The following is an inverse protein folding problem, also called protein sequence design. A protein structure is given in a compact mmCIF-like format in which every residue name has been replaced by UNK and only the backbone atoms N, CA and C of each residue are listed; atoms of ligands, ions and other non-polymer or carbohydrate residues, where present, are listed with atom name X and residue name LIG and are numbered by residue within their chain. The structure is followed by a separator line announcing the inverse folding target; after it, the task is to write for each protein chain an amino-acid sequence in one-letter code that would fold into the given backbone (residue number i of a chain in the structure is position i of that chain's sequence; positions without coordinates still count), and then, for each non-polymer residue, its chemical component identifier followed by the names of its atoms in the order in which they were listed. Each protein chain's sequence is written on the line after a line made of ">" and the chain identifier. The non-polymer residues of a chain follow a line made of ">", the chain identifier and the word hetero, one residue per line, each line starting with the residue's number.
data_IF_168782667333
#
_entry.id   IF_168782667333
#
_cell.length_a   1.000
_cell.length_b   1.000
_cell.length_c   1.000
_cell.angle_alpha   90.00
_cell.angle_beta   90.00
_cell.angle_gamma   90.00
#
_symmetry.space_group_name_H-M   'P 1'
#
loop_
_entity.id
_entity.type
_entity.pdbx_description
1 polymer ?
#
# COMPACT_ATOMS: atom_id res chain seq x y z
N UNK A 1 5.78 26.56 -21.94
CA UNK A 1 6.95 25.59 -21.42
C UNK A 1 6.44 24.44 -20.54
N UNK A 2 7.42 23.12 -22.13
CA UNK A 2 7.17 22.21 -21.11
C UNK A 2 8.19 21.70 -20.44
N UNK A 3 7.16 21.24 -19.14
CA UNK A 3 8.87 20.82 -18.51
C UNK A 3 8.66 19.19 -19.24
N UNK A 4 9.67 19.07 -19.53
CA UNK A 4 10.28 17.55 -19.26
C UNK A 4 10.36 16.74 -18.61
N UNK A 5 9.41 15.65 -18.01
CA UNK A 5 9.56 14.80 -16.83
C UNK A 5 10.57 13.85 -17.63
N UNK A 6 11.84 13.87 -16.64
CA UNK A 6 12.68 12.91 -17.28
C UNK A 6 12.09 11.35 -17.04
N UNK A 7 12.07 10.57 -17.77
CA UNK A 7 11.78 9.29 -17.60
C UNK A 7 12.80 8.50 -16.16
N UNK A 8 12.29 7.90 -15.55
CA UNK A 8 12.65 7.57 -14.22
C UNK A 8 13.81 6.63 -14.45
N UNK A 9 15.39 7.13 -14.64
CA UNK A 9 16.49 6.20 -14.47
C UNK A 9 16.43 5.31 -13.95
N UNK A 10 15.92 3.94 -14.66
CA UNK A 10 15.93 2.54 -13.32
C UNK A 10 16.94 2.36 -12.85
N UNK A 11 16.52 2.85 -11.26
CA UNK A 11 17.17 2.64 -10.23
C UNK A 11 18.06 0.98 -10.46
N UNK A 12 18.73 1.08 -9.80
CA UNK A 12 19.36 -0.14 -8.92
C UNK A 12 18.83 -1.06 -8.03
N UNK A 13 18.05 -2.57 -7.87
CA UNK A 13 16.97 -2.70 -6.94
C UNK A 13 17.47 -2.44 -5.17
N UNK A 14 16.80 -2.04 -4.90
CA UNK A 14 17.30 -1.70 -3.19
C UNK A 14 18.46 -0.62 -2.89
N UNK A 15 18.73 -0.01 -3.68
CA UNK A 15 19.71 1.14 -3.45
C UNK A 15 18.85 2.36 -2.64
N UNK A 16 17.50 2.18 -2.26
CA UNK A 16 16.91 2.85 -1.39
C UNK A 16 16.50 2.64 0.06
N UNK A 17 16.86 1.26 0.35
CA UNK A 17 16.48 0.60 1.48
C UNK A 17 15.48 -0.25 1.23
N UNK A 18 14.70 -0.88 2.50
CA UNK A 18 13.58 -1.84 2.12
C UNK A 18 12.16 -1.25 2.24
N UNK A 19 11.37 -2.13 1.63
CA UNK A 19 10.17 -1.90 1.52
C UNK A 19 8.95 -2.56 2.44
N UNK A 20 8.21 -1.97 3.51
CA UNK A 20 7.19 -3.20 3.91
C UNK A 20 6.14 -3.21 2.99
N UNK A 21 5.39 -4.20 2.56
CA UNK A 21 4.40 -4.09 1.48
C UNK A 21 3.18 -5.06 2.45
N UNK A 22 2.25 -4.20 2.81
CA UNK A 22 0.82 -5.34 2.98
C UNK A 22 0.01 -5.54 1.37
N UNK A 23 0.24 -6.99 0.99
CA UNK A 23 0.03 -7.47 -0.34
C UNK A 23 -1.21 -7.78 -0.25
N UNK A 24 -2.15 -7.63 -1.57
CA UNK A 24 -3.44 -8.41 -1.98
C UNK A 24 -3.56 -9.43 -1.80
N UNK A 25 -4.31 -10.03 -1.40
CA UNK A 25 -4.77 -11.40 -1.65
C UNK A 25 -4.31 -12.60 -2.83
N UNK A 26 -4.71 -11.71 -3.84
CA UNK A 26 -4.58 -12.35 -5.09
C UNK A 26 -3.05 -12.23 -5.52
N UNK A 27 -2.55 -14.01 -5.87
CA UNK A 27 -1.65 -13.89 -6.02
C UNK A 27 -0.69 -12.82 -7.59
N UNK A 28 -1.45 -12.65 -7.99
CA UNK A 28 -0.69 -11.81 -9.56
C UNK A 28 -0.39 -10.21 -9.28
N UNK A 29 -1.82 -9.67 -8.55
CA UNK A 29 -1.96 -8.41 -7.97
C UNK A 29 -0.53 -8.16 -7.09
N UNK A 30 -0.25 -9.27 -6.27
CA UNK A 30 0.85 -9.23 -5.16
C UNK A 30 1.80 -9.33 -6.01
N UNK A 31 2.43 -9.99 -7.05
CA UNK A 31 3.58 -10.01 -7.63
C UNK A 31 3.42 -8.50 -8.45
N UNK A 32 2.78 -8.33 -8.95
CA UNK A 32 2.75 -6.73 -9.58
C UNK A 32 3.00 -5.62 -9.12
N UNK A 33 2.40 -5.25 -7.70
CA UNK A 33 2.80 -5.07 -7.01
C UNK A 33 4.15 -4.52 -6.16
N UNK A 34 4.23 -6.28 -5.95
CA UNK A 34 6.21 -6.15 -5.29
C UNK A 34 7.20 -5.88 -6.62
N UNK A 35 6.66 -6.15 -8.09
CA UNK A 35 7.83 -5.93 -9.20
C UNK A 35 7.39 -4.17 -9.22
N UNK A 36 6.37 -3.44 -9.03
CA UNK A 36 6.24 -2.17 -9.20
C UNK A 36 7.62 -1.38 -8.04
N UNK A 37 7.11 -2.01 -6.75
CA UNK A 37 8.06 -1.38 -5.93
C UNK A 37 9.68 -1.81 -5.44
N UNK A 38 10.15 -2.83 -6.60
CA UNK A 38 11.42 -3.35 -6.67
C UNK A 38 12.00 -2.36 -7.75
N UNK A 39 10.85 -2.09 -9.00
CA UNK A 39 11.51 -1.41 -9.87
C UNK A 39 11.86 0.55 -9.42
N UNK A 40 10.90 0.78 -8.14
CA UNK A 40 10.71 2.05 -7.82
C UNK A 40 12.22 1.90 -6.91
N UNK A 41 12.98 0.92 -6.76
CA UNK A 41 14.17 0.83 -6.27
C UNK A 41 14.40 0.74 -4.80
N UNK A 42 13.66 -0.57 -4.46
CA UNK A 42 13.25 -0.89 -3.02
C UNK A 42 13.58 -2.02 -2.71
N UNK A 43 13.88 -2.66 -2.01
CA UNK A 43 13.64 -4.33 -0.99
C UNK A 43 12.75 -4.75 -0.69
N UNK A 44 11.84 -5.27 -1.79
CA UNK A 44 10.53 -5.50 -0.84
C UNK A 44 10.42 -6.77 0.29
N UNK A 45 9.60 -6.06 1.48
CA UNK A 45 9.36 -7.31 2.78
C UNK A 45 7.21 -7.43 2.80
N UNK A 46 7.50 -8.40 1.67
CA UNK A 46 6.15 -8.84 1.96
C UNK A 46 5.43 -9.43 2.82
N UNK A 47 4.18 -8.83 3.20
CA UNK A 47 3.51 -8.81 4.42
C UNK A 47 1.86 -9.59 3.86
N UNK A 48 1.61 -10.87 3.87
CA UNK A 48 0.29 -10.96 3.51
C UNK A 48 -0.71 -10.62 5.11
N UNK A 49 -1.87 -10.76 5.39
CA UNK A 49 -2.85 -10.94 5.91
C UNK A 49 -3.15 -12.39 6.10
N UNK A 50 -3.55 -12.71 7.35
CA UNK A 50 -3.95 -14.37 7.97
C UNK A 50 -4.31 -14.54 9.14
N UNK A 51 -4.63 -15.76 9.58
CA UNK A 51 -4.70 -16.02 11.24
C UNK A 51 -4.06 -16.06 12.32
N UNK A 52 -3.11 -16.19 11.78
CA UNK A 52 -1.81 -16.30 12.45
C UNK A 52 -0.86 -15.36 12.19
N UNK A 53 0.06 -14.93 13.47
CA UNK A 53 1.35 -14.18 13.05
C UNK A 53 2.09 -15.00 12.93
N UNK A 54 2.93 -14.64 11.90
CA UNK A 54 4.38 -14.82 11.34
C UNK A 54 5.34 -13.65 11.29
N UNK A 55 6.28 -13.92 11.54
CA UNK A 55 7.37 -13.25 10.95
C UNK A 55 8.48 -14.49 10.73
N UNK A 56 9.33 -14.39 9.47
CA UNK A 56 10.27 -15.17 8.91
C UNK A 56 10.84 -14.74 7.55
N UNK A 57 12.06 -14.38 7.83
CA UNK A 57 13.48 -14.28 6.92
C UNK A 57 12.36 -13.08 5.66
N UNK A 58 12.31 -11.82 5.99
CA UNK A 58 11.98 -10.54 5.55
C UNK A 58 10.53 -11.17 4.10
N UNK A 59 9.54 -11.80 5.05
CA UNK A 59 8.26 -11.90 4.53
C UNK A 59 7.70 -12.38 6.07
N UNK A 60 6.31 -11.50 5.89
CA UNK A 60 5.70 -11.97 7.24
C UNK A 60 3.91 -12.44 7.12
N UNK A 61 3.25 -12.50 8.13
CA UNK A 61 1.68 -12.45 8.30
C UNK A 61 1.45 -12.29 9.55
N UNK A 62 0.71 -11.11 8.96
CA UNK A 62 -0.35 -10.28 10.05
C UNK A 62 -1.78 -10.99 10.49
N UNK A 63 -2.09 -10.70 11.67
CA UNK A 63 -3.52 -11.28 11.93
C UNK A 63 -4.51 -9.87 11.01
N UNK A 64 -5.91 -10.32 10.97
CA UNK A 64 -6.36 -9.05 10.81
C UNK A 64 -7.03 -8.73 12.10
N UNK A 65 -7.42 -7.05 11.92
CA UNK A 65 -8.00 -6.86 13.00
C UNK A 65 -6.63 -6.57 14.55
N UNK A 66 -5.71 -6.64 14.26
CA UNK A 66 -4.58 -6.82 15.28
C UNK A 66 -3.18 -5.82 14.82
N UNK A 67 -3.86 -4.56 14.94
CA UNK A 67 -2.57 -3.25 14.58
C UNK A 67 -1.45 -3.56 15.07
N UNK A 68 -1.43 -3.66 16.45
CA UNK A 68 -0.04 -4.18 17.15
C UNK A 68 0.87 -5.50 16.14
N UNK A 69 0.03 -5.90 15.44
CA UNK A 69 0.98 -6.74 14.58
C UNK A 69 2.40 -6.27 13.32
N UNK A 70 2.03 -5.06 13.31
CA UNK A 70 2.36 -4.04 12.35
C UNK A 70 4.05 -3.94 13.03
N UNK A 71 3.27 -2.66 14.07
CA UNK A 71 4.42 -2.31 14.82
C UNK A 71 5.58 -3.60 15.49
N UNK A 72 5.08 -4.92 16.30
CA UNK A 72 6.05 -5.64 16.18
C UNK A 72 6.53 -6.35 15.00
N UNK A 73 6.30 -6.35 13.91
CA UNK A 73 6.82 -6.60 12.76
C UNK A 73 8.13 -6.14 12.33
N UNK A 74 7.71 -4.78 12.34
CA UNK A 74 8.97 -3.43 11.98
C UNK A 74 9.69 -3.42 13.07
N UNK A 75 9.47 -3.72 14.67
CA UNK A 75 10.94 -4.11 15.39
C UNK A 75 11.38 -5.16 15.46
N UNK A 76 11.12 -6.75 15.13
CA UNK A 76 11.57 -7.51 14.72
C UNK A 76 12.77 -7.46 12.82
N UNK A 77 12.10 -6.30 12.23
CA UNK A 77 12.74 -5.80 11.22
C UNK A 77 14.45 -5.27 11.76
N UNK A 78 13.64 -3.93 12.57
CA UNK A 78 14.83 -3.41 13.23
C UNK A 78 15.99 -4.78 14.04
N UNK A 79 15.46 -5.16 14.56
CA UNK A 79 16.60 -6.33 15.25
C UNK A 79 17.38 -6.44 14.07
N UNK A 80 16.79 -7.27 13.11
CA UNK A 80 17.83 -7.90 11.90
C UNK A 80 18.20 -7.27 10.92
N UNK A 81 18.79 -5.62 11.40
CA UNK A 81 19.15 -4.84 10.96
C UNK A 81 18.45 -4.41 9.83
N UNK A 82 17.45 -4.68 9.20
CA UNK A 82 16.40 -4.34 8.42
C UNK A 82 16.07 -2.91 7.88
N UNK A 83 16.45 -1.52 7.55
CA UNK A 83 16.37 -0.45 7.10
C UNK A 83 15.25 -0.64 5.97
N UNK A 84 14.14 -0.30 7.01
CA UNK A 84 12.70 0.00 6.21
C UNK A 84 12.51 1.51 6.34
N UNK A 85 12.51 2.11 4.96
CA UNK A 85 12.20 3.36 4.31
C UNK A 85 11.08 3.75 3.72
N UNK A 86 10.25 2.80 3.44
CA UNK A 86 8.66 2.97 3.29
C UNK A 86 7.90 1.86 3.47
N UNK A 87 6.93 2.47 3.44
CA UNK A 87 5.30 1.92 3.87
C UNK A 87 4.69 1.42 2.75
N UNK A 88 4.08 0.39 2.37
CA UNK A 88 3.18 0.45 1.34
C UNK A 88 1.92 -0.38 1.64
N UNK A 89 0.77 0.30 1.00
CA UNK A 89 -0.58 -0.53 1.29
C UNK A 89 -0.94 -0.54 -0.17
N UNK A 90 -0.88 -1.83 0.18
CA UNK A 90 -1.40 -2.92 -1.52
C UNK A 90 -2.57 -3.65 -1.43
N UNK A 91 -3.44 -3.84 0.08
CA UNK A 91 -4.66 -4.35 -0.10
C UNK A 91 -5.61 -4.43 -0.53
N UNK A 92 -5.64 -2.86 -1.58
CA UNK A 92 -6.60 -2.78 -2.19
C UNK A 92 -6.23 -2.41 -3.79
N UNK A 93 -5.00 -3.29 -4.34
CA UNK A 93 -4.63 -3.02 -5.15
C UNK A 93 -4.96 -4.16 -6.17
N UNK A 94 -5.90 -5.17 -5.82
CA UNK A 94 -6.35 -6.01 -6.99
C UNK A 94 -7.00 -6.03 -7.52
N UNK A 95 -7.76 -6.35 -9.13
CA UNK A 95 -8.69 -6.04 -9.99
C UNK A 95 -9.58 -6.13 -8.98
N UNK A 96 -10.96 -4.91 -8.90
CA UNK A 96 -12.23 -5.35 -7.81
C UNK A 96 -13.04 -6.57 -8.38
N UNK A 97 -13.80 -7.47 -7.51
CA UNK A 97 -14.64 -8.18 -8.07
C UNK A 97 -15.53 -7.77 -8.39
N UNK A 98 -16.46 -8.49 -9.49
CA UNK A 98 -17.63 -7.68 -10.11
C UNK A 98 -18.89 -7.88 -9.19
N UNK A 99 -18.64 -9.05 -7.70
CA UNK A 99 -19.53 -9.02 -6.88
C UNK A 99 -20.18 -7.71 -5.94
N UNK A 100 -18.49 -7.11 -5.89
CA UNK A 100 -18.47 -5.96 -4.82
C UNK A 100 -18.58 -5.01 -5.49
N UNK A 101 -18.75 -4.52 -6.91
CA UNK A 101 -18.64 -3.30 -7.42
C UNK A 101 -19.63 -2.58 -8.29
N UNK A 102 -20.91 -3.28 -7.82
CA UNK A 102 -22.31 -3.05 -8.54
C UNK A 102 -23.28 -1.72 -7.48
N UNK A 103 -24.05 -1.00 -7.55
CA UNK A 103 -24.78 -0.24 -6.39
C UNK A 103 -25.95 -1.28 -6.03
N UNK A 104 -26.00 -3.17 -5.86
CA UNK A 104 -26.62 -3.84 -5.30
C UNK A 104 -25.25 -4.44 -4.56
N UNK A 105 -24.16 -4.62 -4.69
CA UNK A 105 -23.23 -5.07 -4.23
C UNK A 105 -22.44 -3.87 -3.08
N UNK A 106 -23.79 -4.00 -2.12
CA UNK A 106 -23.49 -3.28 -0.45
C UNK A 106 -21.59 -3.42 -0.58
N UNK A 107 -21.03 -1.94 -0.11
CA UNK A 107 -19.94 -1.93 0.40
C UNK A 107 -19.24 -3.25 1.21
N UNK A 108 -19.03 -4.29 0.59
CA UNK A 108 -18.66 -5.24 1.45
C UNK A 108 -17.70 -5.38 2.83
N UNK A 109 -17.95 -5.30 4.03
CA UNK A 109 -17.20 -5.46 5.29
C UNK A 109 -15.74 -5.54 5.00
N UNK A 110 -15.63 -6.56 4.27
CA UNK A 110 -14.21 -7.30 4.01
C UNK A 110 -13.47 -6.24 3.26
N UNK A 111 -14.20 -5.30 2.28
CA UNK A 111 -13.97 -3.97 1.39
C UNK A 111 -12.96 -3.13 1.85
N UNK A 112 -13.71 -2.77 3.20
CA UNK A 112 -13.38 -1.59 3.61
C UNK A 112 -12.43 -1.99 5.14
N UNK A 113 -12.17 -3.15 5.53
CA UNK A 113 -10.95 -3.51 6.09
C UNK A 113 -9.85 -3.66 5.36
N UNK A 114 -9.94 -4.10 3.94
CA UNK A 114 -8.71 -4.20 3.33
C UNK A 114 -8.06 -2.93 2.85
N UNK A 115 -9.31 -1.85 2.51
CA UNK A 115 -8.46 -0.69 2.33
C UNK A 115 -9.05 0.59 3.16
N UNK A 116 -9.31 0.46 3.90
CA UNK A 116 -9.63 1.92 5.22
C UNK A 116 -8.79 1.30 6.07
N UNK A 117 -9.63 0.62 6.51
CA UNK A 117 -9.11 0.39 8.10
C UNK A 117 -7.48 -0.27 8.59
N UNK A 118 -7.29 -1.12 7.26
CA UNK A 118 -6.18 -2.02 7.22
C UNK A 118 -5.00 0.03 7.17
N UNK A 119 -5.25 0.86 6.42
CA UNK A 119 -4.89 2.34 5.70
C UNK A 119 -4.51 2.55 7.33
N UNK A 120 -5.80 3.09 7.83
CA UNK A 120 -6.00 3.55 9.55
C UNK A 120 -4.36 2.44 10.28
N UNK A 121 -4.13 1.58 10.40
CA UNK A 121 -3.64 0.70 10.76
C UNK A 121 -1.91 0.71 10.76
N UNK A 122 -1.74 0.64 9.07
CA UNK A 122 -0.36 1.05 8.81
C UNK A 122 0.17 2.43 9.14
N UNK A 123 -1.51 3.65 8.87
CA UNK A 123 -0.63 4.85 9.30
C UNK A 123 -0.41 5.34 10.89
N UNK A 124 -0.97 4.84 11.34
CA UNK A 124 -1.21 4.74 13.15
C UNK A 124 0.53 4.34 13.54
N UNK A 125 1.03 3.19 12.47
CA UNK A 125 2.11 2.37 13.03
C UNK A 125 3.64 3.31 12.24
N UNK A 126 2.93 3.90 11.01
CA UNK A 126 3.80 5.32 10.33
C UNK A 126 4.13 6.26 11.34
N UNK A 127 3.29 6.69 11.73
CA UNK A 127 3.08 7.81 12.86
C UNK A 127 3.72 7.57 14.66
N UNK A 128 4.26 6.23 14.62
CA UNK A 128 4.24 5.80 15.93
C UNK A 128 6.04 5.62 15.66
N UNK A 129 5.93 5.32 14.24
CA UNK A 129 7.73 5.42 13.76
C UNK A 129 8.70 6.34 13.21
N UNK A 130 9.53 7.24 13.93
CA UNK A 130 10.35 8.48 13.25
C UNK A 130 12.03 7.59 13.00
N UNK A 131 12.25 8.30 12.11
CA UNK A 131 13.23 8.31 10.95
C UNK A 131 14.42 9.29 11.76
N UNK A 132 15.93 9.23 11.68
CA UNK A 132 16.51 10.21 12.71
C UNK A 132 16.52 11.50 12.52
N UNK A 133 15.39 11.96 11.54
CA UNK A 133 15.43 13.58 11.35
C UNK A 133 13.97 14.07 12.12
N UNK A 134 13.64 12.59 12.70
CA UNK A 134 12.33 12.55 13.27
C UNK A 134 11.10 12.54 13.27
N UNK A 135 11.13 12.29 11.42
CA UNK A 135 9.90 12.04 10.71
C UNK A 135 9.09 10.60 10.70
N UNK A 136 7.77 10.58 10.33
CA UNK A 136 7.36 9.16 9.87
C UNK A 136 7.31 9.06 9.19
N UNK A 137 7.61 7.38 8.73
CA UNK A 137 8.18 6.56 7.92
C UNK A 137 7.19 6.92 6.67
N UNK A 138 7.53 7.39 5.59
CA UNK A 138 6.30 7.74 4.19
C UNK A 138 5.73 6.74 3.80
N UNK A 139 4.73 6.55 3.64
CA UNK A 139 3.20 5.97 3.15
C UNK A 139 2.90 5.90 1.65
N UNK A 140 3.21 5.22 0.99
CA UNK A 140 2.73 4.80 -0.16
C UNK A 140 1.22 3.90 -0.34
N UNK A 141 0.62 4.85 -0.81
CA UNK A 141 -1.19 3.75 -0.99
C UNK A 141 -1.52 3.37 -2.48
N UNK A 142 -1.76 2.04 -2.60
CA UNK A 142 -1.53 1.62 -3.63
C UNK A 142 -3.03 1.09 -4.18
N UNK A 143 -3.56 1.72 -4.63
CA UNK A 143 -5.05 1.21 -5.09
C UNK A 143 -5.65 1.14 -7.00
N UNK A 144 -6.28 0.04 -7.27
CA UNK A 144 -7.44 0.22 -8.38
C UNK A 144 -8.63 0.44 -8.01
N UNK A 145 -9.49 1.23 -9.00
CA UNK A 145 -10.84 1.36 -8.70
C UNK A 145 -10.97 2.88 -7.68
N UNK A 146 -10.25 3.20 -7.26
CA UNK A 146 -10.52 3.93 -5.99
C UNK A 146 -11.20 5.32 -6.52
N UNK A 147 -10.69 6.00 -7.82
CA UNK A 147 -11.29 6.80 -8.60
C UNK A 147 -11.41 6.44 -9.80
N UNK A 148 -12.51 7.41 -10.64
CA UNK A 148 -13.22 7.49 -11.90
C UNK A 148 -12.39 8.75 -12.61
N UNK A 149 -11.31 8.44 -13.25
CA UNK A 149 -10.67 9.90 -14.20
C UNK A 149 -11.53 10.02 -15.62
N UNK A 150 -12.14 9.16 -16.07
CA UNK A 150 -12.72 9.13 -17.30
C UNK A 150 -13.97 8.84 -17.67
N UNK A 151 -14.48 8.96 -16.42
CA UNK A 151 -16.03 8.69 -16.51
C UNK A 151 -17.12 7.69 -16.76
N UNK A 152 -15.44 6.12 -17.41
CA UNK A 152 -16.28 5.01 -17.57
C UNK A 152 -15.46 4.05 -16.77
N UNK A 153 -14.46 4.18 -15.85
CA UNK A 153 -13.98 3.28 -15.37
C UNK A 153 -14.39 2.92 -13.93
N UNK A 154 -14.53 1.40 -13.91
CA UNK A 154 -15.33 0.78 -12.90
C UNK A 154 -14.87 1.16 -11.39
N UNK A 155 -15.39 1.68 -10.48
CA UNK A 155 -15.38 2.54 -9.22
C UNK A 155 -15.51 1.15 -7.89
N UNK A 156 -14.74 1.50 -6.73
CA UNK A 156 -14.50 0.40 -5.74
C UNK A 156 -15.01 1.41 -4.66
N UNK A 157 -16.57 1.96 -4.03
CA UNK A 157 -16.92 2.72 -3.11
C UNK A 157 -15.59 2.76 -1.83
N UNK A 158 -15.51 1.19 -1.67
CA UNK A 158 -14.76 1.01 -0.29
C UNK A 158 -13.26 1.63 -0.48
N UNK A 159 -12.43 1.07 -1.93
CA UNK A 159 -11.15 1.95 -2.45
C UNK A 159 -11.16 3.26 -2.10
N UNK A 160 -12.46 3.90 -2.34
CA UNK A 160 -12.24 5.20 -3.07
C UNK A 160 -12.29 5.95 -1.15
N UNK A 161 -12.41 5.71 -0.12
CA UNK A 161 -12.74 5.90 1.09
C UNK A 161 -11.20 5.96 1.42
N UNK A 162 -9.95 5.02 1.14
CA UNK A 162 -8.80 5.18 1.10
C UNK A 162 -8.56 7.17 0.56
N UNK A 163 -8.65 7.28 -0.49
CA UNK A 163 -8.33 8.91 -0.86
C UNK A 163 -8.59 9.70 0.10
N UNK A 164 -10.00 9.64 0.54
CA UNK A 164 -10.23 10.64 2.02
C UNK A 164 -9.37 10.24 3.35
N UNK A 165 -8.87 9.49 3.24
CA UNK A 165 -7.70 9.23 4.69
C UNK A 165 -6.24 9.32 4.20
N UNK A 166 -6.25 8.98 2.95
CA UNK A 166 -4.51 9.55 2.62
C UNK A 166 -4.57 11.04 2.20
N UNK A 167 -5.45 11.85 1.88
CA UNK A 167 -5.74 13.73 2.52
C UNK A 167 -5.39 14.02 4.08
N UNK A 168 -6.00 12.90 4.46
CA UNK A 168 -6.37 13.85 5.64
C UNK A 168 -4.77 13.61 6.92
N UNK A 169 -4.40 11.89 6.25
CA UNK A 169 -3.30 11.75 6.23
C UNK A 169 -1.63 12.50 5.93
N UNK A 170 -2.13 12.86 5.02
CA UNK A 170 -1.03 14.12 4.57
C UNK A 170 -1.03 16.00 4.75
N UNK A 171 -2.54 15.84 5.29
CA UNK A 171 -2.40 17.06 6.33
C UNK A 171 -1.57 17.09 7.97
N UNK A 172 -1.72 15.75 8.67
CA UNK A 172 -1.57 15.24 10.06
C UNK A 172 0.19 15.27 9.58
N UNK A 173 0.79 14.89 8.87
CA UNK A 173 2.29 14.25 9.02
C UNK A 173 2.80 14.98 7.96
N UNK A 174 2.75 15.97 7.29
CA UNK A 174 3.33 17.10 6.78
C UNK A 174 3.18 16.59 5.25
N UNK A 175 3.55 17.55 4.28
CA UNK A 175 3.81 17.35 2.40
C UNK A 175 4.68 16.47 2.17
N UNK A 176 4.67 15.40 1.72
CA UNK A 176 4.80 13.95 0.72
C UNK A 176 5.95 13.37 1.43
N UNK A 177 5.09 13.12 2.42
CA UNK A 177 4.91 11.50 3.63
C UNK A 177 3.90 10.49 3.01
N UNK A 178 2.74 11.29 2.64
CA UNK A 178 1.71 10.36 2.24
C UNK A 178 1.39 10.39 0.90
N UNK A 179 1.40 9.55 -0.43
CA UNK A 179 1.08 9.41 -1.59
C UNK A 179 0.12 8.14 -1.91
N UNK A 180 -0.93 8.91 -2.56
CA UNK A 180 -2.02 8.06 -3.34
C UNK A 180 -1.22 7.51 -4.57
N UNK A 181 -1.52 6.52 -5.15
CA UNK A 181 -1.57 6.00 -6.48
C UNK A 181 -2.89 5.00 -6.67
N UNK A 182 -3.92 5.61 -7.83
CA UNK A 182 -5.08 4.78 -7.96
C UNK A 182 -4.48 4.45 -9.53
N UNK A 183 -3.80 3.25 -9.65
CA UNK A 183 -3.84 2.47 -11.42
C UNK A 183 -4.38 2.10 -11.99
N UNK A 184 -5.09 3.03 -13.01
CA UNK A 184 -6.00 2.83 -14.26
C UNK A 184 -5.94 1.25 -14.54
N UNK A 185 -7.40 1.32 -14.57
CA UNK A 185 -7.58 -0.61 -16.09
C UNK A 185 -6.61 -0.48 -16.98
N UNK A 186 -5.82 -1.15 -17.45
CA UNK A 186 -5.16 -0.96 -18.98
C UNK A 186 -6.50 -2.32 -19.59
N UNK A 187 -7.36 -1.05 -20.77
CA UNK A 187 -8.02 -2.26 -21.59
C UNK A 187 -7.12 -3.86 -21.96
N UNK A 188 -7.51 -4.91 -22.02
CA UNK A 188 -6.51 -5.50 -23.08
C UNK A 188 -6.59 -5.14 -24.46
N UNK A 189 -5.49 -5.20 -25.20
CA UNK A 189 -5.30 -4.83 -26.59
C UNK A 189 -6.28 -5.36 -27.43
N UNK A 190 -7.44 -5.05 -28.13
CA UNK A 190 -8.41 -5.88 -28.92
C UNK A 190 -7.70 -5.93 -30.03
#
# INVERSE_FOLDING_TARGET
>A
PDRHVPAAARRTPGSRGHALVLTPEEPDAARELLTAVQLAGYRAVPVAEGDTYEAADYRGTLRRGHPEDITAYLDDLAQHSVDVRLLVHGRAFAEPHPDTSGPAGGTSRTALDASLWSLVELFQAAAGRRDPDNRPLPLAVLTRSAVDVTGAEPLSPARAAACALARSAALETGAGQVRLIDVGHVPAAV
#
